data_IF_045211858183
#
_entry.id   IF_045211858183
#
_cell.length_a   1.000
_cell.length_b   1.000
_cell.length_c   1.000
_cell.angle_alpha   90.00
_cell.angle_beta   90.00
_cell.angle_gamma   90.00
#
_symmetry.space_group_name_H-M   'P 1'
#
loop_
_entity.id
_entity.type
_entity.pdbx_description
1 polymer ?
#
# COMPACT_ATOMS: atom_id res chain seq x y z
N UNK A 1 -19.34 -53.80 58.18
CA UNK A 1 -17.71 -53.77 57.19
C UNK A 1 -17.77 -52.38 56.79
N UNK A 2 -16.73 -51.36 57.43
CA UNK A 2 -16.79 -50.15 57.36
C UNK A 2 -15.37 -50.07 56.34
N UNK A 3 -15.22 -49.44 54.81
CA UNK A 3 -14.25 -49.49 54.23
C UNK A 3 -13.34 -48.38 54.92
N UNK A 4 -11.88 -48.21 54.67
CA UNK A 4 -11.04 -47.19 55.44
C UNK A 4 -10.76 -46.75 54.10
N UNK A 5 -10.93 -45.26 53.99
CA UNK A 5 -10.07 -44.37 52.83
C UNK A 5 -8.87 -43.72 52.96
N UNK A 6 -7.77 -44.20 52.40
CA UNK A 6 -6.32 -43.85 52.50
C UNK A 6 -6.56 -42.45 52.12
N UNK A 7 -6.36 -41.47 52.51
CA UNK A 7 -6.17 -40.11 51.67
C UNK A 7 -4.44 -40.07 51.54
N UNK A 8 -4.07 -40.21 50.00
CA UNK A 8 -3.09 -40.07 49.42
C UNK A 8 -2.45 -38.23 49.55
N UNK A 9 -1.14 -37.57 50.46
CA UNK A 9 -1.05 -36.68 50.04
C UNK A 9 0.22 -36.20 49.25
N UNK A 10 -0.32 -35.37 47.94
CA UNK A 10 0.99 -35.47 47.07
C UNK A 10 1.68 -34.02 47.61
N UNK A 11 2.52 -34.19 47.24
CA UNK A 11 3.86 -32.70 47.62
C UNK A 11 3.30 -32.02 46.54
N UNK A 12 3.06 -30.71 46.88
CA UNK A 12 3.51 -29.44 46.27
C UNK A 12 4.55 -28.96 45.87
N UNK A 13 5.09 -29.31 44.51
CA UNK A 13 6.51 -28.66 44.03
C UNK A 13 6.19 -27.22 43.78
N UNK A 14 6.73 -26.29 44.36
CA UNK A 14 7.09 -24.90 44.05
C UNK A 14 7.86 -24.86 42.63
N UNK A 15 7.54 -24.48 41.90
CA UNK A 15 8.69 -23.97 40.55
C UNK A 15 8.76 -23.02 41.01
N UNK A 16 9.85 -22.13 40.96
CA UNK A 16 10.45 -21.09 40.41
C UNK A 16 10.32 -20.88 39.33
N UNK A 17 9.99 -18.73 39.80
CA UNK A 17 9.89 -18.43 38.42
C UNK A 17 11.76 -17.93 37.79
N UNK A 18 12.18 -18.40 36.19
CA UNK A 18 12.71 -18.36 35.29
C UNK A 18 12.60 -16.96 35.25
N UNK A 19 13.96 -16.36 35.44
CA UNK A 19 13.88 -15.38 34.78
C UNK A 19 13.89 -14.77 33.17
N UNK A 20 12.81 -14.20 32.60
CA UNK A 20 13.01 -14.40 31.28
C UNK A 20 14.48 -13.41 30.76
N UNK A 21 14.94 -13.65 30.23
CA UNK A 21 16.01 -12.80 29.61
C UNK A 21 15.32 -11.84 28.60
N UNK A 22 16.03 -10.26 28.85
CA UNK A 22 15.04 -9.47 27.90
C UNK A 22 15.86 -9.32 26.80
N UNK A 23 14.90 -10.30 25.35
CA UNK A 23 15.31 -10.17 24.05
C UNK A 23 15.74 -8.47 23.54
N UNK A 24 16.74 -7.92 23.99
CA UNK A 24 17.13 -6.45 23.39
C UNK A 24 16.97 -6.73 21.85
N UNK A 25 15.82 -5.76 21.04
CA UNK A 25 15.53 -5.95 19.74
C UNK A 25 16.87 -5.80 18.89
N UNK A 26 17.17 -6.16 17.64
CA UNK A 26 18.68 -6.03 17.08
C UNK A 26 17.99 -4.61 16.48
N UNK A 27 19.55 -3.93 16.32
CA UNK A 27 19.42 -2.69 15.86
C UNK A 27 18.90 -2.30 15.02
N UNK A 28 17.82 -1.33 14.56
CA UNK A 28 17.35 -0.82 13.53
C UNK A 28 18.30 -1.01 12.08
N UNK A 29 17.96 -1.31 11.29
CA UNK A 29 18.63 -1.30 10.41
C UNK A 29 18.42 0.48 9.89
N UNK A 30 19.81 0.66 8.94
CA UNK A 30 20.21 1.87 8.66
C UNK A 30 19.08 2.72 7.33
N UNK A 31 18.67 3.18 7.73
CA UNK A 31 17.26 4.26 7.25
C UNK A 31 18.19 4.45 5.55
N UNK A 32 17.86 4.06 4.21
CA UNK A 32 18.36 4.01 2.91
C UNK A 32 18.40 5.18 2.69
N UNK A 33 19.63 5.89 2.08
CA UNK A 33 19.70 7.37 1.51
C UNK A 33 18.76 7.70 0.94
N UNK A 34 18.56 9.39 1.26
CA UNK A 34 17.36 9.49 0.34
C UNK A 34 16.91 10.06 -1.23
N UNK A 35 18.34 10.17 -1.97
CA UNK A 35 18.72 10.06 -3.20
C UNK A 35 18.20 8.38 -3.63
N UNK A 36 17.94 7.30 -2.67
CA UNK A 36 17.97 5.82 -3.70
C UNK A 36 15.81 6.03 -3.75
N UNK A 37 15.37 6.47 -3.62
CA UNK A 37 13.71 6.86 -3.58
C UNK A 37 13.58 7.28 -4.97
N UNK A 38 14.21 8.38 -5.46
CA UNK A 38 14.17 8.96 -6.92
C UNK A 38 14.55 8.37 -8.29
N UNK A 39 15.12 7.54 -8.10
CA UNK A 39 15.65 6.29 -9.11
C UNK A 39 14.61 5.57 -9.82
N UNK A 40 14.00 6.74 -11.02
CA UNK A 40 13.26 5.82 -11.72
C UNK A 40 13.89 4.76 -12.50
N UNK A 41 15.28 4.31 -12.78
CA UNK A 41 15.40 3.23 -13.83
C UNK A 41 15.19 2.21 -13.82
N UNK A 42 14.94 1.88 -12.07
CA UNK A 42 14.97 0.24 -11.65
C UNK A 42 14.28 -0.70 -12.28
N UNK A 43 15.01 -1.34 -12.43
CA UNK A 43 14.09 -2.94 -12.86
C UNK A 43 13.07 -2.88 -12.25
N UNK A 44 11.68 -3.62 -13.38
CA UNK A 44 10.64 -3.89 -13.36
C UNK A 44 10.92 -5.49 -12.55
N UNK A 45 9.89 -6.11 -11.50
CA UNK A 45 9.79 -7.10 -10.91
C UNK A 45 9.51 -7.93 -11.72
N UNK A 46 10.64 -9.07 -11.71
CA UNK A 46 10.41 -10.31 -12.85
C UNK A 46 9.05 -10.39 -13.57
N UNK A 47 7.93 -10.91 -12.30
CA UNK A 47 6.66 -11.12 -12.46
C UNK A 47 6.28 -10.02 -13.67
N UNK A 48 6.52 -8.89 -13.89
CA UNK A 48 6.34 -8.12 -14.48
C UNK A 48 7.23 -7.84 -16.00
N UNK A 49 8.31 -8.48 -15.84
CA UNK A 49 9.47 -7.73 -17.01
C UNK A 49 9.09 -8.52 -18.36
N UNK A 50 8.41 -9.52 -18.36
CA UNK A 50 8.34 -9.88 -19.58
C UNK A 50 6.98 -10.03 -20.29
N UNK A 51 5.84 -9.52 -19.64
CA UNK A 51 4.44 -9.01 -19.72
C UNK A 51 4.31 -8.06 -20.53
N UNK A 52 3.51 -7.71 -21.54
CA UNK A 52 3.79 -6.48 -22.50
C UNK A 52 2.85 -5.79 -21.69
N UNK A 53 2.65 -4.07 -21.96
CA UNK A 53 2.14 -3.49 -21.96
C UNK A 53 0.45 -3.31 -22.27
N UNK A 54 -0.24 -3.15 -21.80
CA UNK A 54 -1.49 -2.99 -22.41
C UNK A 54 -2.69 -2.16 -21.73
N UNK A 55 -2.60 -1.45 -20.52
CA UNK A 55 -2.75 -0.89 -19.96
C UNK A 55 -1.99 0.47 -19.39
N UNK A 56 -2.65 1.31 -19.61
CA UNK A 56 -2.07 2.67 -18.69
C UNK A 56 -2.61 2.47 -17.20
N UNK A 57 -1.81 2.78 -16.40
CA UNK A 57 -2.14 3.56 -14.76
C UNK A 57 -1.11 4.60 -14.53
N UNK A 58 -1.76 5.48 -13.95
CA UNK A 58 -1.41 6.94 -13.42
C UNK A 58 -2.07 6.84 -11.73
N UNK A 59 -1.45 7.72 -11.31
CA UNK A 59 -1.42 8.53 -9.89
C UNK A 59 -1.86 9.87 -10.01
N UNK A 60 -2.75 10.62 -9.75
CA UNK A 60 -2.76 11.89 -9.60
C UNK A 60 -3.31 12.48 -7.53
N UNK A 61 -2.43 13.21 -6.88
CA UNK A 61 -1.10 13.96 -7.59
C UNK A 61 0.04 12.56 -7.74
N UNK A 62 1.05 13.48 -8.27
CA UNK A 62 2.53 12.66 -8.31
C UNK A 62 3.76 13.34 -8.69
N UNK A 63 4.42 13.74 -7.80
CA UNK A 63 5.10 13.59 -5.98
C UNK A 63 3.58 13.22 -5.43
N UNK A 64 3.17 13.01 -4.02
CA UNK A 64 1.90 13.38 -3.37
C UNK A 64 2.95 13.08 -1.93
N UNK A 65 2.35 14.49 -1.63
CA UNK A 65 2.36 14.96 0.01
C UNK A 65 1.56 14.93 0.97
N UNK A 66 2.25 14.51 2.01
CA UNK A 66 1.26 14.27 3.68
C UNK A 66 0.37 15.61 3.54
N UNK A 67 -0.33 15.91 3.89
CA UNK A 67 -1.56 16.65 4.70
C UNK A 67 -1.76 16.57 6.10
N UNK A 68 -2.05 17.47 6.99
CA UNK A 68 -2.91 17.25 8.01
C UNK A 68 -4.35 16.66 8.18
N UNK A 69 -4.27 15.34 8.62
CA UNK A 69 -5.84 14.64 8.67
C UNK A 69 -6.84 14.86 9.52
N UNK A 70 -7.84 16.02 9.03
CA UNK A 70 -9.14 16.68 9.83
C UNK A 70 -9.75 15.26 10.85
N UNK A 71 -9.60 14.37 10.05
CA UNK A 71 -10.70 12.66 10.64
C UNK A 71 -9.62 12.58 11.92
N UNK A 72 -8.44 12.72 11.85
CA UNK A 72 -7.55 11.80 12.82
C UNK A 72 -6.53 13.01 13.52
N UNK A 73 -6.57 13.66 15.09
CA UNK A 73 -6.00 14.80 15.91
C UNK A 73 -4.19 14.16 15.69
N UNK A 74 -3.69 14.87 14.84
CA UNK A 74 -2.19 14.76 14.95
C UNK A 74 -1.56 13.67 13.62
N UNK A 75 -2.58 13.51 13.26
CA UNK A 75 -2.86 12.33 12.14
C UNK A 75 -2.21 13.06 10.72
N UNK A 76 -1.56 12.22 9.79
CA UNK A 76 -1.98 12.87 7.79
C UNK A 76 -2.25 12.00 7.39
N UNK A 77 -2.08 12.40 6.17
CA UNK A 77 -2.94 11.59 4.99
C UNK A 77 -2.38 11.97 3.92
N UNK A 78 -2.17 10.98 2.57
CA UNK A 78 -1.16 11.40 1.15
C UNK A 78 -2.98 10.98 0.75
N UNK A 79 -3.56 12.22 -0.37
CA UNK A 79 -4.78 11.69 -0.70
C UNK A 79 -4.03 11.74 -2.29
N UNK A 80 -4.49 10.80 -3.01
CA UNK A 80 -4.15 10.39 -4.29
C UNK A 80 -5.43 9.56 -4.47
N UNK A 81 -5.73 9.59 -6.18
CA UNK A 81 -6.19 8.89 -6.88
C UNK A 81 -5.70 8.15 -7.73
N UNK A 82 -5.88 7.18 -8.22
CA UNK A 82 -5.34 6.03 -9.26
C UNK A 82 -6.52 5.84 -10.48
N UNK A 83 -5.84 5.85 -11.68
CA UNK A 83 -6.40 6.12 -12.81
C UNK A 83 -6.05 4.69 -13.67
N UNK A 84 -6.83 3.66 -13.96
CA UNK A 84 -6.57 2.68 -15.38
C UNK A 84 -7.34 3.13 -16.14
N UNK A 85 -7.13 2.49 -17.52
CA UNK A 85 -7.31 2.61 -18.79
C UNK A 85 -6.65 1.26 -19.61
N UNK A 86 -7.82 0.68 -20.24
CA UNK A 86 -7.39 -0.74 -20.80
C UNK A 86 -6.94 -0.08 -22.20
N UNK A 87 -5.99 -0.07 -23.15
CA UNK A 87 -5.55 0.40 -24.12
C UNK A 87 -5.70 -0.40 -25.48
N UNK A 88 -5.14 -1.81 -25.56
CA UNK A 88 -5.20 -2.63 -26.49
C UNK A 88 -6.49 -3.38 -27.18
N UNK A 89 -7.24 -3.56 -25.84
CA UNK A 89 -8.84 -4.44 -26.11
C UNK A 89 -9.49 -4.61 -24.76
N UNK A 90 -10.55 -5.16 -25.21
CA UNK A 90 -11.08 -4.81 -23.41
C UNK A 90 -10.81 -5.99 -22.96
N UNK A 91 -10.41 -6.23 -21.53
CA UNK A 91 -9.33 -6.74 -20.72
C UNK A 91 -10.21 -7.14 -19.28
N UNK A 92 -9.99 -8.47 -18.81
CA UNK A 92 -10.54 -8.91 -17.54
C UNK A 92 -9.19 -9.14 -16.84
N UNK A 93 -9.86 -8.25 -15.16
CA UNK A 93 -8.29 -8.51 -14.37
C UNK A 93 -8.56 -9.96 -13.92
N UNK A 94 -6.62 -9.58 -13.64
CA UNK A 94 -6.62 -11.01 -13.29
C UNK A 94 -6.02 -10.77 -11.99
N UNK A 95 -4.97 -10.06 -11.74
CA UNK A 95 -4.58 -9.43 -10.28
C UNK A 95 -4.12 -8.00 -10.37
N UNK A 96 -4.17 -7.10 -8.82
CA UNK A 96 -3.72 -6.21 -8.86
C UNK A 96 -2.65 -5.96 -7.78
N UNK A 97 -1.76 -5.05 -7.97
CA UNK A 97 -1.23 -4.87 -6.32
C UNK A 97 0.04 -3.83 -6.70
N UNK A 98 0.45 -3.70 -5.67
CA UNK A 98 1.90 -3.09 -5.42
C UNK A 98 3.14 -4.03 -4.97
N UNK A 99 4.06 -2.63 -5.54
CA UNK A 99 5.88 -2.96 -4.73
C UNK A 99 6.29 -1.61 -4.09
N UNK A 100 6.96 -1.87 -2.98
CA UNK A 100 7.58 -0.64 -2.74
C UNK A 100 8.79 -1.07 -2.53
N UNK A 101 9.90 0.06 -2.91
CA UNK A 101 11.43 -0.17 -3.03
C UNK A 101 11.91 -0.03 -1.69
N UNK A 102 12.85 -0.99 -1.45
CA UNK A 102 14.04 -0.54 -0.06
C UNK A 102 15.45 -1.15 -1.22
N UNK A 103 16.16 0.22 -0.90
CA UNK A 103 17.41 0.70 -1.65
C UNK A 103 18.12 -0.61 -1.55
N UNK A 104 18.48 -1.93 -0.63
CA UNK A 104 19.29 -2.82 -0.45
C UNK A 104 18.35 -4.36 -0.68
N UNK A 105 17.40 -4.19 -0.64
CA UNK A 105 16.30 -5.57 -1.40
C UNK A 105 15.86 -5.24 -2.77
N UNK A 106 15.86 -3.56 -3.32
CA UNK A 106 15.06 -3.76 -4.36
C UNK A 106 13.46 -3.85 -3.87
N UNK A 107 12.25 -4.18 -5.09
CA UNK A 107 11.24 -4.11 -5.27
C UNK A 107 11.12 -5.41 -4.62
N UNK A 108 9.98 -5.36 -3.43
CA UNK A 108 9.27 -5.87 -2.33
C UNK A 108 7.50 -5.76 -2.97
N UNK A 109 7.32 -6.92 -2.53
CA UNK A 109 6.13 -7.41 -2.73
C UNK A 109 4.95 -6.27 -1.34
N UNK A 110 4.27 -5.45 -1.79
CA UNK A 110 3.51 -4.89 -0.31
C UNK A 110 1.90 -5.33 -0.46
N UNK A 111 1.08 -5.19 -1.43
CA UNK A 111 -0.33 -5.71 -1.82
C UNK A 111 -0.74 -6.06 -2.60
N UNK A 112 -1.55 -7.30 -2.67
CA UNK A 112 -2.08 -7.78 -3.55
C UNK A 112 -4.22 -7.73 -3.37
N UNK A 113 -4.15 -7.53 -4.80
CA UNK A 113 -5.99 -7.75 -4.70
C UNK A 113 -6.45 -8.66 -5.98
N UNK A 114 -7.39 -9.08 -5.09
CA UNK A 114 -8.34 -9.94 -6.21
C UNK A 114 -9.06 -9.14 -6.88
N UNK A 115 -9.23 -9.93 -8.34
CA UNK A 115 -10.07 -9.27 -9.41
C UNK A 115 -11.58 -8.85 -8.84
N UNK A 116 -12.29 -9.01 -7.40
CA UNK A 116 -13.27 -9.09 -6.69
C UNK A 116 -13.13 -7.38 -6.11
N UNK A 117 -11.92 -7.39 -5.22
CA UNK A 117 -11.69 -5.70 -4.31
C UNK A 117 -11.32 -4.81 -5.63
N UNK A 118 -10.44 -5.56 -6.37
CA UNK A 118 -10.39 -4.29 -8.07
C UNK A 118 -11.81 -3.84 -8.29
N UNK A 119 -12.44 -4.53 -8.70
CA UNK A 119 -13.65 -4.10 -9.35
C UNK A 119 -14.66 -3.14 -8.40
N UNK A 120 -14.75 -3.23 -6.89
CA UNK A 120 -15.42 -2.71 -6.13
C UNK A 120 -14.65 -1.58 -6.09
N UNK A 121 -12.89 -1.32 -5.80
CA UNK A 121 -12.09 -0.16 -5.70
C UNK A 121 -12.44 1.01 -7.10
N UNK A 122 -12.44 -0.11 -8.56
CA UNK A 122 -12.52 1.03 -9.28
C UNK A 122 -13.59 1.23 -9.81
N UNK A 123 -14.82 0.89 -9.63
CA UNK A 123 -16.42 0.42 -10.09
C UNK A 123 -16.18 -0.28 -11.31
N UNK A 124 -15.45 -1.08 -11.53
CA UNK A 124 -15.44 -1.97 -12.69
C UNK A 124 -16.11 -3.48 -12.62
N UNK A 125 -17.53 -3.37 -12.71
CA UNK A 125 -18.17 -4.88 -12.75
C UNK A 125 -17.50 -5.72 -13.46
N UNK A 126 -17.66 -6.76 -12.25
CA UNK A 126 -16.86 -8.17 -13.13
C UNK A 126 -15.45 -7.93 -12.97
N UNK A 127 -14.78 -6.88 -12.75
CA UNK A 127 -13.28 -6.61 -13.20
C UNK A 127 -12.80 -6.74 -14.73
N UNK A 128 -14.33 -5.88 -15.21
CA UNK A 128 -14.16 -5.86 -16.93
C UNK A 128 -13.39 -4.33 -17.15
N UNK A 129 -12.30 -4.53 -17.91
CA UNK A 129 -12.05 -2.92 -18.46
C UNK A 129 -12.40 -2.75 -19.83
N UNK A 130 -13.51 -1.58 -20.14
CA UNK A 130 -13.72 -1.54 -21.70
C UNK A 130 -12.32 -0.71 -22.45
N UNK A 131 -12.19 -1.07 -23.42
CA UNK A 131 -11.03 -0.31 -23.95
C UNK A 131 -11.34 1.10 -24.29
N UNK A 132 -10.50 2.04 -24.00
CA UNK A 132 -10.10 3.25 -23.99
C UNK A 132 -10.98 4.08 -23.03
N UNK A 133 -11.64 3.06 -21.81
CA UNK A 133 -12.48 3.81 -20.91
C UNK A 133 -11.46 3.72 -19.63
N UNK A 134 -11.58 5.33 -18.66
CA UNK A 134 -11.27 5.09 -17.35
C UNK A 134 -11.82 4.39 -16.34
N UNK A 135 -10.84 4.03 -15.52
CA UNK A 135 -11.51 3.20 -14.14
C UNK A 135 -11.20 4.11 -12.95
N UNK A 136 -11.45 5.08 -12.07
CA UNK A 136 -10.48 5.71 -11.08
C UNK A 136 -10.95 4.97 -9.73
N UNK A 137 -10.37 4.86 -9.08
CA UNK A 137 -10.12 4.29 -7.65
C UNK A 137 -9.85 6.15 -6.78
N UNK A 138 -11.25 6.77 -6.59
CA UNK A 138 -10.85 8.10 -6.08
C UNK A 138 -10.26 8.27 -4.89
N UNK A 139 -10.19 7.46 -3.79
CA UNK A 139 -9.93 7.70 -2.54
C UNK A 139 -8.61 6.27 -2.80
N UNK A 140 -7.65 6.73 -3.10
CA UNK A 140 -6.73 5.90 -2.81
C UNK A 140 -5.82 6.13 -1.94
N UNK A 141 -5.83 6.56 -1.01
CA UNK A 141 -5.21 7.01 0.51
C UNK A 141 -4.33 6.11 1.23
N UNK A 142 -2.80 7.15 1.97
CA UNK A 142 -1.94 6.64 3.04
C UNK A 142 -2.33 7.09 4.20
N UNK A 143 -2.55 6.77 5.48
CA UNK A 143 -2.74 7.62 6.58
C UNK A 143 -1.45 7.15 7.64
N UNK A 144 -1.07 8.21 8.33
CA UNK A 144 0.04 8.05 8.80
C UNK A 144 -0.68 8.60 10.94
N UNK A 145 -0.37 7.85 11.47
CA UNK A 145 -1.19 8.40 13.10
C UNK A 145 -0.42 9.22 13.44
N UNK A 146 1.18 9.98 13.00
CA UNK A 146 1.57 10.93 13.79
C UNK A 146 2.73 11.40 12.82
N UNK A 147 3.47 12.38 13.14
CA UNK A 147 4.62 12.80 12.35
C UNK A 147 6.03 11.94 12.29
N UNK A 148 6.31 10.96 13.38
CA UNK A 148 7.45 10.08 13.47
C UNK A 148 6.83 9.14 12.25
N UNK A 149 5.87 9.04 11.90
CA UNK A 149 5.84 7.59 10.20
C UNK A 149 5.64 8.32 9.28
N UNK A 150 5.53 9.75 8.94
CA UNK A 150 5.76 10.57 7.69
C UNK A 150 7.19 9.90 7.23
N UNK A 151 7.07 8.75 6.30
CA UNK A 151 8.18 8.33 5.65
C UNK A 151 8.04 8.63 3.86
N UNK A 152 9.00 8.97 2.99
CA UNK A 152 8.79 9.28 1.81
C UNK A 152 9.31 7.87 1.31
N UNK A 153 8.82 7.72 0.14
CA UNK A 153 9.06 6.58 -1.19
C UNK A 153 8.05 6.52 -2.42
N UNK A 154 8.74 5.13 -2.30
CA UNK A 154 7.72 4.68 -4.04
C UNK A 154 7.58 3.59 -4.21
N UNK A 155 6.33 3.56 -4.76
CA UNK A 155 5.39 2.58 -4.87
C UNK A 155 5.27 2.10 -6.29
N UNK A 156 5.54 0.91 -6.98
CA UNK A 156 5.39 0.68 -7.93
C UNK A 156 3.81 -0.16 -7.80
N UNK A 157 2.96 0.55 -8.61
CA UNK A 157 1.18 0.05 -8.47
C UNK A 157 1.54 -1.11 -9.84
N UNK A 158 0.73 -2.17 -10.09
CA UNK A 158 0.85 -2.87 -11.19
C UNK A 158 -0.57 -4.06 -11.13
N UNK A 159 -0.98 -3.62 -12.45
CA UNK A 159 -2.07 -4.74 -12.84
C UNK A 159 -1.45 -5.74 -13.84
N UNK A 160 -2.10 -6.64 -13.97
CA UNK A 160 -2.22 -7.98 -14.73
C UNK A 160 -3.62 -7.94 -15.36
N UNK A 161 -4.10 -7.96 -16.50
CA UNK A 161 -5.45 -8.19 -16.88
C UNK A 161 -5.35 -9.25 -18.27
N UNK A 162 -5.85 -10.02 -18.70
CA UNK A 162 -5.98 -10.84 -20.41
C UNK A 162 -7.37 -10.49 -21.08
N UNK A 163 -7.22 -10.20 -22.25
CA UNK A 163 -8.21 -10.28 -23.30
C UNK A 163 -8.77 -11.92 -23.43
N UNK A 164 -9.94 -11.67 -24.53
CA UNK A 164 -10.42 -12.61 -24.61
C UNK A 164 -9.91 -14.36 -25.12
N UNK A 165 -8.82 -13.80 -25.91
CA UNK A 165 -7.48 -15.21 -26.58
C UNK A 165 -6.86 -15.12 -25.19
N UNK A 166 -6.97 -14.67 -24.44
CA UNK A 166 -6.59 -15.28 -22.86
C UNK A 166 -4.82 -14.84 -23.03
N UNK A 167 -4.62 -13.64 -24.01
CA UNK A 167 -3.44 -13.19 -23.81
C UNK A 167 -3.27 -12.11 -22.62
N UNK A 168 -1.99 -12.25 -22.23
CA UNK A 168 -1.76 -11.88 -20.20
C UNK A 168 -1.06 -9.85 -21.19
N UNK A 169 -1.37 -8.94 -20.68
CA UNK A 169 -0.83 -7.82 -20.38
C UNK A 169 -0.76 -6.90 -18.61
N UNK A 170 -0.06 -5.91 -18.81
CA UNK A 170 0.41 -5.09 -17.88
C UNK A 170 0.19 -3.55 -17.80
N UNK A 171 -0.21 -3.07 -17.09
CA UNK A 171 -0.40 -1.51 -16.46
C UNK A 171 0.76 -1.38 -15.21
N UNK A 172 1.95 -0.23 -15.33
CA UNK A 172 2.29 0.23 -13.94
C UNK A 172 1.93 1.23 -14.00
N UNK A 173 2.25 1.93 -12.99
CA UNK A 173 2.04 3.20 -12.33
C UNK A 173 3.08 3.36 -11.26
N UNK A 174 4.31 4.25 -11.10
CA UNK A 174 5.10 4.83 -9.96
C UNK A 174 4.43 6.06 -9.19
N UNK A 175 4.41 5.73 -7.82
CA UNK A 175 3.55 6.63 -7.40
C UNK A 175 4.58 7.18 -6.32
N UNK A 176 5.07 8.26 -6.17
CA UNK A 176 6.37 8.86 -5.37
C UNK A 176 5.40 9.62 -4.02
N UNK A 177 5.84 9.08 -2.82
CA UNK A 177 5.33 9.61 -1.87
C UNK A 177 6.80 10.66 -0.88
N UNK A 178 5.86 11.74 -0.40
CA UNK A 178 7.17 12.57 0.34
C UNK A 178 7.10 12.34 1.78
N UNK A 179 7.78 12.94 2.47
CA UNK A 179 7.89 12.61 3.75
C UNK A 179 7.66 14.49 4.72
N UNK A 180 7.63 15.16 3.27
CA UNK A 180 7.41 16.79 3.77
C UNK A 180 5.88 17.01 3.57
N UNK A 181 5.49 17.62 5.16
CA UNK A 181 4.16 18.01 4.99
C UNK A 181 4.08 19.70 4.22
N UNK A 182 3.44 19.55 3.31
CA UNK A 182 3.03 20.67 2.39
C UNK A 182 1.98 21.79 2.83
N UNK A 183 2.22 22.95 3.04
CA UNK A 183 1.30 24.44 3.98
C UNK A 183 0.13 23.60 3.03
N UNK A 184 -1.05 23.84 4.17
CA UNK A 184 -2.17 23.98 3.63
C UNK A 184 -2.45 25.09 2.45
N UNK A 185 -3.23 25.08 0.92
CA UNK A 185 -3.22 26.14 0.10
C UNK A 185 -3.43 26.93 1.01
N UNK A 186 -3.30 28.78 0.94
CA UNK A 186 -3.78 29.97 1.05
C UNK A 186 -5.34 29.86 1.11
N UNK A 187 -6.04 29.99 2.10
CA UNK A 187 -7.49 30.25 1.51
C UNK A 187 -7.63 31.53 0.72
N UNK A 188 -8.27 30.96 -0.66
CA UNK A 188 -8.37 31.89 -1.45
C UNK A 188 -9.47 33.36 -0.74
N UNK A 189 -9.15 34.92 -0.60
CA UNK A 189 -9.57 35.55 -0.40
C UNK A 189 -10.93 35.60 -0.70
N UNK A 190 -11.58 35.48 0.75
CA UNK A 190 -13.11 35.67 0.33
C UNK A 190 -13.53 36.57 -0.56
N UNK A 191 -13.88 36.90 -1.63
CA UNK A 191 -15.00 38.23 -2.32
C UNK A 191 -15.45 39.09 -1.32
N UNK A 192 -14.86 39.93 -0.88
CA UNK A 192 -15.23 41.34 -0.38
C UNK A 192 -16.83 41.88 -0.91
N UNK A 193 -18.01 41.31 -0.86
CA UNK A 193 -18.76 41.27 -1.12
C UNK A 193 -19.36 43.35 -1.17
N UNK A 194 -19.28 43.69 -2.58
CA UNK A 194 -19.76 45.08 -2.89
C UNK A 194 -21.39 45.43 -2.07
N UNK A 195 -21.50 46.12 -1.22
CA UNK A 195 -22.89 46.33 -0.65
C UNK A 195 -23.19 47.54 -1.85
#
# INVERSE_FOLDING_TARGET
>A
MKPLFLAALLPLLLAAPRPVAAQTAPPAAPAPPAAAWSDHTRALPDKLRRVPVGLSLGHTPNPNYPEPDPGRPGGFVWKHQTTVRAEVADLEIVECGSFIWYSAAGWQQNMRQTPAEFAELFGCPGGRLRQGRDYTFARNYRYADNARQLYGGDALWYILARDRQGRLYKGTGLIETEADVQPAPAAAPRPTGSR
#
